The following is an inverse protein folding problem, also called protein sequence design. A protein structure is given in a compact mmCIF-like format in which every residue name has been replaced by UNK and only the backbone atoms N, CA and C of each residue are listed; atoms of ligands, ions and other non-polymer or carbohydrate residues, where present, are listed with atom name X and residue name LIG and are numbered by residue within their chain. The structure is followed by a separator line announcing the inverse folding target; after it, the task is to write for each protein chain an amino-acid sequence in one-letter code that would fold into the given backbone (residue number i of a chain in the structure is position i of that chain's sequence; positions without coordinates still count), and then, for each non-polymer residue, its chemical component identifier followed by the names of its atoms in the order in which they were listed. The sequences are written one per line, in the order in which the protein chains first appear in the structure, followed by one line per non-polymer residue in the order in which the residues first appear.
data_IF_818228645125
#
_entry.id   IF_818228645125
#
_cell.length_a   1.000
_cell.length_b   1.000
_cell.length_c   1.000
_cell.angle_alpha   90.00
_cell.angle_beta   90.00
_cell.angle_gamma   90.00
#
_symmetry.space_group_name_H-M   'P 1'
#
loop_
_entity.id
_entity.type
_entity.pdbx_description
1 polymer ?
#
# COMPACT_ATOMS: atom_id res chain seq x y z
N UNK A 1 17.96 -25.85 5.41
CA UNK A 1 16.72 -24.89 5.07
C UNK A 1 17.24 -24.13 6.52
N UNK A 2 17.21 -22.37 5.98
CA UNK A 2 16.91 -21.68 6.85
C UNK A 2 15.34 -21.69 7.74
N UNK A 3 15.42 -20.86 8.88
CA UNK A 3 13.98 -20.97 9.80
C UNK A 3 13.73 -19.77 9.53
N UNK A 4 12.79 -19.69 9.63
CA UNK A 4 11.92 -18.31 9.63
C UNK A 4 12.74 -17.23 10.26
N UNK A 5 13.21 -17.36 11.32
CA UNK A 5 14.12 -16.18 11.91
C UNK A 5 15.21 -15.98 11.27
N UNK A 6 16.19 -16.93 10.64
CA UNK A 6 17.26 -16.49 9.99
C UNK A 6 16.72 -15.96 8.37
N UNK A 7 15.52 -16.63 7.90
CA UNK A 7 15.12 -15.94 7.08
C UNK A 7 14.72 -14.28 7.34
N UNK A 8 14.47 -14.07 8.33
CA UNK A 8 14.01 -12.71 8.43
C UNK A 8 15.21 -11.71 9.05
N UNK A 9 15.94 -11.93 9.47
CA UNK A 9 17.47 -11.48 9.96
C UNK A 9 18.30 -11.28 8.58
N UNK A 10 18.49 -12.33 7.62
CA UNK A 10 19.03 -12.50 6.75
C UNK A 10 18.38 -11.33 5.87
N UNK A 11 16.96 -10.97 5.31
CA UNK A 11 16.66 -10.33 4.84
C UNK A 11 16.52 -8.87 5.25
N UNK A 12 16.65 -8.44 6.47
CA UNK A 12 16.82 -7.53 7.15
C UNK A 12 17.80 -6.69 7.21
N UNK A 13 19.11 -7.79 7.01
CA UNK A 13 20.47 -6.86 6.57
C UNK A 13 20.79 -6.37 5.18
N UNK A 14 20.10 -7.10 4.24
CA UNK A 14 19.26 -6.64 2.68
C UNK A 14 18.44 -5.36 2.33
N UNK A 15 18.29 -4.62 2.85
CA UNK A 15 17.00 -3.46 2.54
C UNK A 15 17.69 -3.32 1.59
N UNK A 16 16.56 -2.97 0.42
CA UNK A 16 16.15 -2.14 -0.78
C UNK A 16 14.81 -1.71 -0.84
N UNK A 17 15.17 -0.67 -1.64
CA UNK A 17 13.67 0.48 -2.11
C UNK A 17 13.59 0.15 -2.95
N UNK A 18 11.79 0.30 -3.01
CA UNK A 18 11.10 0.57 -4.36
C UNK A 18 11.16 -0.97 -5.12
N UNK A 19 11.11 -0.45 -6.66
CA UNK A 19 11.64 -1.80 -7.55
C UNK A 19 12.83 -2.03 -7.52
N UNK A 20 13.79 -1.38 -6.75
CA UNK A 20 15.66 -1.86 -6.81
C UNK A 20 15.93 -3.17 -5.93
N UNK A 21 14.84 -3.74 -5.82
CA UNK A 21 15.11 -5.33 -4.59
C UNK A 21 15.84 -6.34 -5.45
N UNK A 22 17.00 -6.35 -6.14
CA UNK A 22 17.44 -7.08 -6.61
C UNK A 22 18.32 -8.83 -5.78
N UNK A 23 18.95 -8.08 -4.76
CA UNK A 23 19.32 -9.34 -3.67
C UNK A 23 18.58 -9.53 -2.97
N UNK A 24 17.27 -8.97 -2.38
CA UNK A 24 16.19 -9.65 -1.94
C UNK A 24 15.43 -10.67 -2.61
N UNK A 25 15.49 -10.32 -3.82
CA UNK A 25 14.58 -11.09 -5.04
C UNK A 25 15.62 -12.02 -4.91
N UNK A 26 17.00 -12.19 -5.05
CA UNK A 26 18.24 -13.41 -5.18
C UNK A 26 17.69 -14.24 -3.69
N UNK A 27 17.98 -13.37 -2.63
CA UNK A 27 18.26 -14.15 -1.73
C UNK A 27 16.75 -15.37 -1.53
N UNK A 28 15.41 -14.37 -1.98
CA UNK A 28 13.99 -15.49 -1.64
C UNK A 28 14.02 -16.55 -2.92
N UNK A 29 14.76 -16.40 -4.02
CA UNK A 29 14.77 -17.78 -4.97
C UNK A 29 15.64 -18.26 -4.28
N UNK A 30 16.69 -18.61 -3.58
CA UNK A 30 17.89 -19.01 -3.37
C UNK A 30 17.31 -20.20 -2.29
N UNK A 31 15.70 -19.43 -1.28
CA UNK A 31 15.40 -20.38 -0.07
C UNK A 31 14.69 -21.35 -1.34
N UNK A 32 13.49 -20.74 -2.04
CA UNK A 32 12.66 -21.23 -2.75
C UNK A 32 13.12 -22.15 -3.88
N UNK A 33 14.31 -22.46 -4.05
CA UNK A 33 15.11 -23.82 -5.01
C UNK A 33 15.36 -24.71 -4.36
N UNK A 34 15.29 -24.56 -2.82
CA UNK A 34 15.55 -25.76 -1.95
C UNK A 34 13.92 -26.64 -2.02
N UNK A 35 12.95 -26.17 -2.64
CA UNK A 35 11.39 -27.04 -3.18
C UNK A 35 11.26 -27.48 -4.44
N UNK A 36 10.25 -28.14 -4.14
CA UNK A 36 9.63 -28.51 -6.05
C UNK A 36 8.13 -27.65 -5.84
N UNK A 37 8.95 -26.27 -6.97
CA UNK A 37 8.40 -25.51 -7.33
C UNK A 37 7.99 -24.48 -8.29
N UNK A 38 7.87 -23.74 -9.19
CA UNK A 38 7.92 -23.35 -10.65
C UNK A 38 8.16 -21.70 -9.79
N UNK A 39 9.61 -21.34 -10.29
CA UNK A 39 9.45 -19.86 -9.66
C UNK A 39 9.50 -19.17 -11.35
N UNK A 40 8.53 -17.55 -10.73
CA UNK A 40 8.44 -16.94 -12.11
C UNK A 40 9.03 -15.79 -12.05
N UNK A 41 8.69 -14.76 -12.35
CA UNK A 41 9.25 -13.35 -12.47
C UNK A 41 8.62 -12.41 -13.23
N UNK A 42 7.21 -12.32 -12.73
CA UNK A 42 6.14 -11.47 -14.10
C UNK A 42 6.19 -10.10 -14.10
N UNK A 43 6.80 -9.22 -12.98
CA UNK A 43 7.36 -8.43 -13.28
C UNK A 43 8.77 -8.05 -12.55
N UNK A 44 10.07 -6.61 -13.12
CA UNK A 44 10.78 -6.82 -12.62
C UNK A 44 11.15 -7.05 -10.93
N UNK A 45 12.16 -7.69 -10.31
CA UNK A 45 12.93 -7.97 -9.33
C UNK A 45 11.40 -8.63 -8.65
N UNK A 46 10.39 -8.81 -8.73
CA UNK A 46 9.08 -9.68 -8.20
C UNK A 46 9.54 -11.29 -7.99
N UNK A 47 9.20 -12.08 -7.26
CA UNK A 47 9.54 -13.63 -7.41
C UNK A 47 8.27 -14.15 -6.60
N UNK A 48 7.87 -15.13 -7.33
CA UNK A 48 6.81 -16.14 -7.83
C UNK A 48 7.15 -17.62 -7.50
N UNK A 49 6.48 -18.10 -6.56
CA UNK A 49 6.53 -19.59 -6.32
C UNK A 49 5.20 -20.45 -6.39
N UNK A 50 5.07 -21.48 -7.18
CA UNK A 50 3.60 -22.02 -7.76
C UNK A 50 3.96 -23.14 -7.80
N UNK A 51 3.44 -23.78 -6.39
CA UNK A 51 3.14 -25.07 -6.02
C UNK A 51 2.06 -25.77 -6.93
N UNK A 52 2.13 -26.85 -7.81
CA UNK A 52 1.11 -27.89 -8.64
C UNK A 52 0.74 -28.61 -7.25
N UNK A 53 -0.06 -28.66 -6.66
CA UNK A 53 -1.34 -29.69 -6.31
C UNK A 53 -1.84 -30.62 -7.04
N UNK A 54 -2.44 -30.18 -7.98
CA UNK A 54 -3.07 -30.83 -9.48
C UNK A 54 -4.55 -30.54 -8.27
N UNK A 55 -4.41 -29.26 -8.13
CA UNK A 55 -6.05 -29.39 -7.30
C UNK A 55 -6.72 -28.24 -8.90
N UNK A 56 -7.98 -27.91 -8.84
CA UNK A 56 -8.80 -27.06 -9.79
C UNK A 56 -8.51 -25.47 -9.49
N UNK A 57 -8.53 -25.12 -8.20
CA UNK A 57 -8.09 -23.72 -7.29
C UNK A 57 -6.94 -23.68 -6.99
N UNK A 58 -6.90 -22.20 -7.06
CA UNK A 58 -5.03 -22.00 -6.30
C UNK A 58 -5.71 -20.92 -5.88
N UNK A 59 -5.01 -20.98 -4.35
CA UNK A 59 -5.03 -19.63 -3.33
C UNK A 59 -3.22 -18.36 -3.43
N UNK A 60 -3.70 -17.76 -3.11
CA UNK A 60 -1.99 -17.07 -3.07
C UNK A 60 -1.96 -16.15 -2.16
N UNK A 61 -0.83 -16.35 -1.92
CA UNK A 61 0.00 -15.30 -0.27
C UNK A 61 1.09 -14.76 -1.02
N UNK A 62 0.51 -13.35 -0.04
CA UNK A 62 0.98 -11.94 -0.93
C UNK A 62 2.20 -11.81 0.28
N UNK A 63 3.26 -10.91 -0.25
CA UNK A 63 4.51 -10.33 0.62
C UNK A 63 4.64 -9.23 -0.13
N UNK A 64 5.03 -8.20 0.46
CA UNK A 64 5.81 -6.90 0.19
C UNK A 64 7.45 -7.40 0.23
N UNK A 65 8.17 -6.48 -0.36
CA UNK A 65 9.75 -6.50 -0.34
C UNK A 65 10.61 -5.55 0.44
N UNK A 66 9.91 -4.59 -0.28
CA UNK A 66 10.83 -2.93 -0.06
C UNK A 66 10.75 -2.73 1.64
N UNK A 67 11.68 -1.76 0.96
CA UNK A 67 12.10 -1.26 2.50
C UNK A 67 11.85 0.44 2.56
N UNK A 68 12.10 1.11 3.42
CA UNK A 68 12.53 2.73 3.47
C UNK A 68 14.02 3.21 3.51
N UNK A 69 14.09 4.49 2.80
CA UNK A 69 15.71 4.90 2.58
C UNK A 69 15.56 5.81 3.84
N UNK A 70 16.13 5.10 5.50
CA UNK A 70 16.44 5.44 6.62
C UNK A 70 17.36 4.97 7.03
N UNK A 71 18.15 5.14 7.83
CA UNK A 71 19.58 4.85 8.69
C UNK A 71 18.61 4.28 10.02
N UNK A 72 18.93 2.83 10.17
CA UNK A 72 18.62 1.93 11.21
C UNK A 72 19.37 2.70 12.65
N UNK A 73 18.58 2.97 13.64
CA UNK A 73 18.96 2.96 15.00
C UNK A 73 18.50 2.20 16.24
N UNK A 74 18.59 1.09 15.83
CA UNK A 74 18.37 -0.31 16.41
C UNK A 74 19.49 -0.77 17.20
N UNK A 75 19.08 -1.55 18.54
CA UNK A 75 20.81 -2.09 19.35
C UNK A 75 20.59 -3.84 18.63
N UNK A 76 19.74 -4.13 17.29
CA UNK A 76 19.43 -5.37 16.49
C UNK A 76 21.54 -5.47 16.25
N UNK A 77 21.64 -7.04 16.58
CA UNK A 77 23.03 -7.33 16.08
C UNK A 77 22.97 -7.46 14.80
N UNK A 78 21.73 -7.62 14.25
CA UNK A 78 21.72 -7.90 12.44
C UNK A 78 20.91 -6.67 11.91
N UNK A 79 21.11 -5.23 12.36
CA UNK A 79 20.51 -4.44 11.86
C UNK A 79 21.10 -3.91 10.83
N UNK A 80 20.84 -2.98 9.61
CA UNK A 80 21.13 -2.88 8.63
C UNK A 80 22.39 -1.87 8.48
N UNK A 81 23.14 -1.40 7.27
CA UNK A 81 24.23 -0.61 7.27
C UNK A 81 24.55 -0.28 6.10
N UNK A 82 23.48 -0.23 5.20
CA UNK A 82 23.31 0.53 3.75
C UNK A 82 22.53 1.68 3.68
N UNK A 83 22.05 2.50 4.56
CA UNK A 83 21.31 3.31 4.80
C UNK A 83 20.02 3.28 3.98
N UNK A 84 19.45 1.69 4.50
CA UNK A 84 18.17 1.64 4.08
C UNK A 84 17.23 0.67 5.43
N UNK A 85 16.34 0.16 5.70
CA UNK A 85 15.63 -0.40 6.93
C UNK A 85 14.35 -0.79 6.19
N UNK A 86 14.08 -2.21 6.89
CA UNK A 86 12.77 -2.72 6.99
C UNK A 86 12.15 -2.07 8.06
N UNK A 87 11.43 -0.74 8.07
CA UNK A 87 10.99 0.24 9.15
C UNK A 87 9.32 0.05 9.17
N UNK A 88 8.94 -0.79 8.00
CA UNK A 88 7.92 -1.44 7.78
C UNK A 88 7.34 -2.89 8.34
N UNK A 89 8.69 -3.88 8.09
CA UNK A 89 8.14 -5.10 8.96
C UNK A 89 8.46 -5.81 8.05
N UNK A 90 8.71 -5.74 6.10
CA UNK A 90 8.24 -6.34 5.06
C UNK A 90 8.91 -7.71 5.61
N UNK A 91 10.75 -7.29 5.90
CA UNK A 91 11.19 -8.92 6.68
C UNK A 91 10.87 -9.92 7.27
N UNK A 92 9.56 -9.53 8.19
CA UNK A 92 8.73 -10.13 8.52
C UNK A 92 7.73 -10.96 7.39
N UNK A 93 7.39 -9.91 6.57
CA UNK A 93 6.20 -10.54 5.76
C UNK A 93 7.04 -11.89 5.06
N UNK A 94 7.92 -11.91 4.26
CA UNK A 94 8.91 -12.07 3.60
C UNK A 94 9.16 -13.63 4.53
N UNK A 95 9.47 -13.22 5.19
CA UNK A 95 10.15 -14.66 6.07
C UNK A 95 8.71 -15.76 6.47
N UNK A 96 7.74 -15.19 6.89
CA UNK A 96 6.43 -16.00 7.24
C UNK A 96 6.11 -16.47 5.38
N UNK A 97 6.12 -16.12 4.69
CA UNK A 97 5.28 -16.34 2.95
C UNK A 97 6.43 -17.95 2.43
N UNK A 98 8.11 -17.61 2.74
CA UNK A 98 8.79 -18.15 2.91
C UNK A 98 8.98 -19.50 3.98
N UNK A 99 8.57 -19.56 4.82
CA UNK A 99 8.29 -20.45 6.11
C UNK A 99 7.08 -21.50 5.25
N UNK A 100 6.27 -20.56 4.81
CA UNK A 100 4.53 -21.44 4.31
C UNK A 100 5.30 -22.41 3.30
N UNK A 101 6.20 -22.13 2.46
CA UNK A 101 6.39 -23.08 1.36
C UNK A 101 6.95 -24.15 2.01
N UNK A 102 6.98 -24.60 3.36
CA UNK A 102 7.60 -26.27 3.36
C UNK A 102 6.13 -26.86 3.61
N UNK A 103 5.01 -26.33 4.04
CA UNK A 103 3.48 -27.05 3.90
C UNK A 103 3.05 -26.64 2.75
N UNK A 104 3.32 -26.11 1.55
CA UNK A 104 2.44 -25.83 0.50
C UNK A 104 1.79 -26.66 -0.39
N UNK A 105 2.51 -28.02 -0.05
CA UNK A 105 1.95 -29.47 -0.52
C UNK A 105 1.40 -29.87 -0.07
N UNK A 106 1.36 -29.77 1.28
CA UNK A 106 -0.01 -30.39 1.95
C UNK A 106 -1.19 -29.89 1.93
N UNK A 107 -1.22 -28.66 0.77
CA UNK A 107 -2.54 -27.83 0.73
C UNK A 107 -3.92 -28.25 -0.15
N UNK A 108 -5.01 -28.03 0.20
CA UNK A 108 -6.04 -28.64 -0.20
C UNK A 108 -6.70 -27.77 -2.04
N UNK A 109 -5.61 -27.05 -2.03
CA UNK A 109 -5.29 -25.95 -3.49
C UNK A 109 -4.08 -26.15 -3.89
N UNK A 110 -3.81 -25.31 -5.25
CA UNK A 110 -2.31 -25.33 -5.55
C UNK A 110 -2.35 -23.97 -4.73
N UNK A 111 -1.06 -23.70 -4.31
CA UNK A 111 -0.14 -22.38 -4.08
C UNK A 111 0.61 -21.41 -4.85
N UNK A 112 0.57 -20.19 -4.65
CA UNK A 112 1.08 -19.49 -5.04
C UNK A 112 1.08 -18.00 -4.37
N UNK A 113 3.05 -18.42 -3.86
CA UNK A 113 3.28 -17.34 -3.54
C UNK A 113 3.74 -16.54 -4.19
N UNK A 114 3.36 -15.24 -4.04
CA UNK A 114 4.55 -14.06 -4.27
C UNK A 114 4.84 -13.18 -3.68
N UNK A 115 6.15 -12.41 -3.97
CA UNK A 115 7.20 -11.69 -3.07
C UNK A 115 7.12 -10.27 -4.20
N UNK A 116 6.06 -9.79 -3.96
CA UNK A 116 6.33 -7.95 -4.20
C UNK A 116 6.94 -7.11 -4.19
N UNK A 117 8.12 -6.38 -5.05
CA UNK A 117 8.67 -5.04 -4.37
C UNK A 117 7.59 -3.87 -4.70
N UNK A 118 8.10 -2.59 -4.27
CA UNK A 118 7.59 -1.66 -4.10
C UNK A 118 6.11 -1.21 -3.90
N UNK A 119 5.90 -1.85 -2.75
CA UNK A 119 4.18 -1.50 -1.65
C UNK A 119 4.68 0.15 -1.02
N UNK A 120 5.45 0.56 -0.48
CA UNK A 120 6.41 1.73 -0.40
C UNK A 120 5.89 2.79 -1.23
N UNK A 121 6.78 2.34 -2.69
CA UNK A 121 6.32 3.20 -3.87
C UNK A 121 7.25 2.80 -5.21
N UNK A 122 6.41 2.48 -6.07
CA UNK A 122 5.53 3.55 -6.71
C UNK A 122 4.23 2.67 -6.68
N UNK A 123 4.51 1.60 -6.28
CA UNK A 123 3.41 0.54 -6.00
C UNK A 123 3.56 -0.76 -6.92
N UNK A 124 3.21 -2.12 -6.19
CA UNK A 124 3.75 -3.42 -7.56
C UNK A 124 2.82 -4.14 -7.78
N UNK A 125 1.49 -4.01 -6.92
CA UNK A 125 0.53 -4.90 -7.68
C UNK A 125 -0.15 -4.11 -8.65
N UNK A 126 -0.22 -2.84 -9.03
CA UNK A 126 -0.80 -3.18 -10.37
C UNK A 126 -0.27 -3.20 -11.49
N UNK A 127 1.06 -2.87 -12.02
CA UNK A 127 2.11 -3.69 -12.94
C UNK A 127 1.63 -5.00 -12.94
N UNK A 128 1.70 -5.67 -11.86
CA UNK A 128 1.76 -7.64 -11.47
C UNK A 128 0.26 -7.91 -12.27
N UNK A 129 -0.87 -6.71 -11.89
CA UNK A 129 -1.93 -7.52 -12.59
C UNK A 129 -2.28 -7.12 -14.22
N UNK A 130 -1.49 -5.86 -14.42
CA UNK A 130 -1.55 -5.04 -15.84
C UNK A 130 -1.06 -6.12 -16.79
N UNK A 131 0.33 -7.01 -16.27
CA UNK A 131 0.86 -8.20 -16.87
C UNK A 131 0.08 -9.10 -16.94
N UNK A 132 -1.32 -9.46 -16.82
CA UNK A 132 -2.21 -10.81 -17.06
C UNK A 132 -1.50 -11.83 -16.39
N UNK A 133 -0.65 -11.67 -15.53
CA UNK A 133 0.04 -12.96 -14.86
C UNK A 133 -0.78 -13.93 -14.38
N UNK A 134 -1.67 -13.44 -13.62
CA UNK A 134 -2.65 -13.95 -12.50
C UNK A 134 -4.02 -14.73 -14.06
N UNK A 135 -4.34 -14.15 -15.03
CA UNK A 135 -4.86 -15.13 -15.91
C UNK A 135 -4.53 -16.85 -16.05
N UNK A 136 -3.05 -17.21 -15.61
CA UNK A 136 -3.01 -18.30 -15.68
C UNK A 136 -3.43 -19.27 -14.75
N UNK A 137 -4.15 -18.86 -14.02
CA UNK A 137 -4.78 -19.76 -12.53
C UNK A 137 -6.05 -18.92 -12.39
N UNK A 138 -6.31 -20.47 -12.01
CA UNK A 138 -8.20 -20.30 -11.41
C UNK A 138 -7.76 -19.95 -9.98
N UNK A 139 -7.67 -18.81 -9.66
CA UNK A 139 -7.46 -18.16 -7.97
C UNK A 139 -8.89 -18.34 -7.67
N UNK A 140 -9.04 -18.82 -6.20
CA UNK A 140 -9.96 -19.06 -4.97
C UNK A 140 -9.61 -17.85 -4.33
N UNK A 141 -8.65 -17.43 -3.80
CA UNK A 141 -8.27 -16.34 -2.69
C UNK A 141 -7.32 -16.04 -3.17
N UNK A 142 -6.64 -14.52 -2.40
CA UNK A 142 -5.59 -14.10 -2.20
C UNK A 142 -5.41 -13.51 -0.62
N UNK A 143 -4.10 -14.01 -0.20
CA UNK A 143 -4.02 -13.18 1.12
C UNK A 143 -3.00 -12.31 1.21
N UNK A 144 -3.22 -11.27 2.53
CA UNK A 144 -1.88 -10.31 2.63
C UNK A 144 -1.90 -10.30 4.26
N UNK A 145 -0.80 -10.28 4.66
CA UNK A 145 -0.58 -9.88 6.27
C UNK A 145 0.49 -8.74 6.57
N UNK A 146 0.01 -7.62 7.48
CA UNK A 146 1.04 -6.76 7.52
C UNK A 146 1.12 -6.79 9.27
N UNK A 147 2.10 -6.90 9.70
CA UNK A 147 2.57 -6.52 10.68
C UNK A 147 2.05 -5.16 11.85
N UNK A 148 1.39 -5.00 12.97
CA UNK A 148 1.32 -3.88 13.25
C UNK A 148 1.09 -3.79 14.67
N UNK A 149 1.78 -2.56 15.40
CA UNK A 149 2.57 -2.24 16.88
C UNK A 149 1.05 -2.21 17.72
N UNK A 150 0.11 -1.62 17.51
CA UNK A 150 -0.67 -1.43 18.07
C UNK A 150 -1.95 -2.19 18.71
N UNK A 151 -1.72 -3.27 17.68
CA UNK A 151 -2.55 -4.55 18.42
C UNK A 151 -1.97 -5.50 19.18
N UNK A 152 -2.80 -6.26 19.74
CA UNK A 152 -2.21 -7.30 20.98
C UNK A 152 -1.38 -8.37 20.19
N UNK A 153 -0.05 -8.59 21.28
CA UNK A 153 0.60 -9.62 20.24
C UNK A 153 0.09 -11.00 20.15
N UNK A 154 0.44 -10.72 18.53
CA UNK A 154 0.55 -12.84 18.34
C UNK A 154 -0.56 -12.56 17.67
N UNK A 155 -1.85 -11.84 18.26
CA UNK A 155 -3.44 -11.90 17.41
C UNK A 155 -3.19 -11.68 16.53
N UNK A 156 -3.85 -12.00 15.28
CA UNK A 156 -4.87 -11.83 13.82
C UNK A 156 -6.29 -11.31 14.15
N UNK A 157 -6.11 -9.95 13.38
CA UNK A 157 -7.04 -8.82 13.07
C UNK A 157 -7.29 -8.81 12.21
N UNK A 158 -8.79 -8.43 11.41
CA UNK A 158 -9.12 -8.38 10.30
C UNK A 158 -10.40 -7.90 9.76
N UNK A 159 -11.33 -7.17 9.06
CA UNK A 159 -12.66 -6.97 9.32
C UNK A 159 -13.10 -7.36 7.85
N UNK A 160 -14.36 -7.83 7.76
CA UNK A 160 -15.55 -7.41 6.53
C UNK A 160 -15.45 -6.42 5.60
N UNK A 161 -14.97 -5.72 4.46
CA UNK A 161 -15.54 -4.90 3.25
C UNK A 161 -14.43 -4.09 3.67
N UNK A 162 -14.18 -2.66 4.66
CA UNK A 162 -13.30 -1.50 4.63
C UNK A 162 -12.45 -1.93 5.23
N UNK A 163 -11.12 -1.87 5.20
CA UNK A 163 -10.04 -2.77 6.11
C UNK A 163 -9.31 -1.42 6.06
N UNK A 164 -8.45 -0.65 5.04
CA UNK A 164 -7.73 0.12 4.70
C UNK A 164 -7.96 1.31 3.63
N UNK A 165 -8.00 2.53 4.10
CA UNK A 165 -8.19 3.81 2.81
C UNK A 165 -7.70 3.46 1.77
N UNK A 166 -8.35 4.17 0.89
CA UNK A 166 -7.72 4.38 -0.31
C UNK A 166 -7.11 5.51 -0.09
N UNK A 167 -5.63 5.71 -0.70
CA UNK A 167 -4.82 6.92 -0.88
C UNK A 167 -4.36 7.97 -2.22
N UNK A 168 -4.42 9.02 -2.20
CA UNK A 168 -3.99 9.94 -3.49
C UNK A 168 -3.28 10.95 -2.71
N UNK A 169 -1.96 10.70 -3.46
CA UNK A 169 -0.73 12.07 -3.42
C UNK A 169 -1.43 12.59 -4.76
N UNK A 170 -1.46 14.12 -4.87
CA UNK A 170 -1.72 14.75 -6.13
C UNK A 170 -0.79 15.97 -6.16
N UNK A 171 -0.26 16.75 -7.03
CA UNK A 171 -0.16 18.05 -7.57
C UNK A 171 -0.80 19.22 -8.30
N UNK A 172 -0.96 20.13 -7.61
CA UNK A 172 -1.57 21.15 -8.76
C UNK A 172 -0.84 22.60 -8.59
N UNK A 173 -0.04 22.45 -10.38
CA UNK A 173 0.34 23.61 -10.56
C UNK A 173 -0.08 24.96 -11.37
N UNK A 174 -0.22 25.43 -11.05
CA UNK A 174 -0.76 27.13 -11.46
C UNK A 174 -0.15 28.40 -12.00
N UNK A 175 -0.26 28.16 -13.27
CA UNK A 175 0.91 28.99 -13.82
C UNK A 175 0.11 30.22 -14.58
N UNK A 176 1.06 31.58 -13.81
CA UNK A 176 0.08 32.91 -14.63
C UNK A 176 1.02 33.68 -15.47
N UNK A 177 1.38 35.15 -14.95
CA UNK A 177 2.47 35.96 -15.07
C UNK A 177 2.64 37.13 -14.73
N UNK A 178 4.09 37.32 -14.26
CA UNK A 178 4.71 38.24 -13.55
C UNK A 178 4.27 39.61 -14.28
N UNK A 179 4.19 40.63 -13.02
CA UNK A 179 4.60 42.35 -13.48
C UNK A 179 4.81 43.08 -12.57
N UNK A 180 4.68 43.97 -12.15
CA UNK A 180 5.00 44.75 -11.07
C UNK A 180 3.28 45.22 -10.30
N UNK A 181 3.56 44.59 -8.46
CA UNK A 181 2.48 44.64 -8.49
C UNK A 181 1.02 46.54 -8.54
N UNK A 182 2.26 47.26 -8.48
CA UNK A 182 1.66 48.46 -9.10
C UNK A 182 0.87 48.55 -10.07
N UNK A 183 0.64 47.57 -10.92
CA UNK A 183 0.76 47.15 -12.37
C UNK A 183 0.22 46.11 -12.44
N UNK A 184 -0.93 45.88 -11.41
CA UNK A 184 -1.49 44.63 -11.75
C UNK A 184 -2.07 43.92 -12.65
N UNK A 185 -2.89 44.49 -13.92
CA UNK A 185 -3.65 44.49 -14.81
C UNK A 185 -2.50 44.05 -15.71
N UNK A 186 -1.56 44.14 -16.07
CA UNK A 186 -0.23 43.99 -16.93
C UNK A 186 0.17 42.16 -16.93
N UNK A 187 -0.01 41.81 -15.65
CA UNK A 187 -0.08 40.13 -14.83
C UNK A 187 -1.51 39.73 -14.97
N UNK A 188 -0.83 37.97 -14.60
CA UNK A 188 -1.94 36.70 -14.09
C UNK A 188 -1.47 36.53 -12.96
N UNK A 189 -2.23 36.76 -11.81
CA UNK A 189 -2.22 36.42 -10.16
C UNK A 189 -2.35 34.37 -9.68
N UNK A 190 -1.43 33.63 -10.08
CA UNK A 190 -1.36 32.45 -10.11
C UNK A 190 -1.47 32.17 -8.66
N UNK A 191 -1.21 33.30 -7.54
CA UNK A 191 -1.48 33.14 -6.25
C UNK A 191 -2.69 32.72 -6.18
N UNK A 192 -3.27 34.20 -6.32
CA UNK A 192 -5.13 34.33 -5.95
C UNK A 192 -5.85 33.37 -6.62
N UNK A 193 -5.60 33.04 -7.85
CA UNK A 193 -6.16 31.98 -8.95
C UNK A 193 -6.09 30.49 -8.08
N UNK A 194 -5.32 29.92 -7.53
CA UNK A 194 -4.69 28.76 -6.90
C UNK A 194 -5.58 29.06 -5.69
N UNK A 195 -5.68 29.98 -4.44
CA UNK A 195 -6.19 30.06 -3.47
C UNK A 195 -7.94 29.70 -3.48
N UNK A 196 -8.36 30.63 -4.64
CA UNK A 196 -9.96 30.02 -5.11
C UNK A 196 -10.06 29.13 -5.66
N UNK A 197 -8.72 28.24 -6.03
CA UNK A 197 -9.37 26.70 -6.48
C UNK A 197 -9.39 25.71 -5.17
N UNK A 198 -8.63 26.39 -4.16
CA UNK A 198 -7.91 25.53 -2.94
C UNK A 198 -9.73 25.47 -1.91
N UNK A 199 -9.85 26.71 -1.51
CA UNK A 199 -10.75 27.10 -1.04
C UNK A 199 -12.28 26.59 -1.81
N UNK A 200 -12.48 26.59 -2.89
CA UNK A 200 -14.06 26.23 -3.43
C UNK A 200 -14.39 25.02 -3.46
N UNK A 201 -12.85 23.86 -3.85
CA UNK A 201 -12.39 22.44 -3.36
C UNK A 201 -13.11 22.21 -2.56
N UNK A 202 -12.54 22.65 -1.02
CA UNK A 202 -12.80 22.21 0.12
C UNK A 202 -14.57 22.23 0.53
N UNK A 203 -15.24 24.05 0.33
CA UNK A 203 -16.41 24.23 0.87
C UNK A 203 -17.51 23.18 -0.20
N UNK A 204 -16.96 22.92 -1.42
CA UNK A 204 -18.02 22.08 -1.96
C UNK A 204 -17.56 20.50 -1.53
N UNK A 205 -16.40 20.07 -1.45
CA UNK A 205 -15.98 18.48 -0.59
C UNK A 205 -17.03 18.83 0.48
N UNK A 206 -17.30 19.36 1.33
CA UNK A 206 -18.42 19.49 3.00
C UNK A 206 -19.47 18.97 2.55
N UNK A 207 -20.00 20.15 1.36
CA UNK A 207 -21.36 20.27 0.88
C UNK A 207 -21.78 18.80 0.74
N UNK A 208 -21.20 18.08 -0.45
CA UNK A 208 -21.05 17.18 -1.26
C UNK A 208 -21.24 15.73 -0.11
N UNK A 209 -20.71 15.63 0.17
CA UNK A 209 -20.56 14.29 1.33
C UNK A 209 -21.73 14.45 2.65
N UNK A 210 -22.22 13.54 3.37
CA UNK A 210 -22.99 13.70 3.89
C UNK A 210 -21.85 13.15 5.69
N UNK A 211 -22.31 13.08 6.92
CA UNK A 211 -21.12 12.83 8.40
C UNK A 211 -20.97 11.54 7.76
N UNK A 212 -21.58 10.66 7.39
CA UNK A 212 -21.59 8.89 7.17
C UNK A 212 -20.40 8.82 6.06
N UNK A 213 -20.27 9.41 5.36
CA UNK A 213 -19.18 9.50 4.33
C UNK A 213 -18.18 9.54 4.55
N UNK A 214 -17.00 8.97 4.53
CA UNK A 214 -15.62 9.01 4.95
C UNK A 214 -15.38 9.42 4.07
N UNK A 215 -14.47 10.58 4.11
CA UNK A 215 -13.89 11.51 3.03
C UNK A 215 -12.84 12.23 4.05
N UNK A 216 -11.39 12.52 2.89
CA UNK A 216 -10.27 13.53 3.52
C UNK A 216 -9.91 14.12 2.46
N UNK A 217 -9.77 15.08 2.17
CA UNK A 217 -8.89 16.42 1.10
C UNK A 217 -8.24 17.36 1.75
N UNK A 218 -6.96 17.27 1.61
CA UNK A 218 -5.83 17.38 2.37
C UNK A 218 -5.10 18.38 1.43
N UNK A 219 -4.59 19.40 2.09
CA UNK A 219 -3.66 20.67 1.03
C UNK A 219 -2.60 20.63 2.01
N UNK A 220 -1.32 19.85 1.93
CA UNK A 220 0.06 19.88 2.72
C UNK A 220 0.77 20.60 2.77
N UNK A 221 0.94 21.29 1.35
CA UNK A 221 1.89 22.33 0.76
C UNK A 221 1.56 23.27 0.10
N UNK A 222 2.13 24.70 0.38
CA UNK A 222 1.42 25.47 -1.29
C UNK A 222 2.55 26.72 -1.04
N UNK A 223 3.39 26.72 -2.00
CA UNK A 223 4.07 27.50 -2.56
C UNK A 223 3.68 28.44 -3.69
N UNK A 224 4.34 29.68 -3.16
CA UNK A 224 3.47 31.27 -4.80
C UNK A 224 4.27 32.75 -4.08
N UNK A 225 4.72 33.27 -5.18
CA UNK A 225 5.45 34.08 -5.39
C UNK A 225 6.85 34.29 -4.99
N UNK A 226 7.71 35.08 -5.40
CA UNK A 226 9.15 35.30 -5.48
C UNK A 226 9.64 36.51 -4.62
N UNK A 227 8.14 37.71 -4.30
CA UNK A 227 9.08 38.92 -4.00
C UNK A 227 7.44 39.78 -3.39
N UNK A 228 7.51 40.61 -2.31
CA UNK A 228 5.85 41.37 -2.32
C UNK A 228 5.48 41.95 -3.24
N UNK A 229 6.54 42.56 -4.46
CA UNK A 229 5.73 43.59 -4.99
C UNK A 229 6.16 43.29 -6.38
N UNK A 230 5.88 41.76 -6.35
CA UNK A 230 5.63 41.46 -8.17
C UNK A 230 4.52 40.20 -7.84
N UNK A 231 3.34 40.61 -8.73
CA UNK A 231 2.88 39.73 -8.78
C UNK A 231 3.12 38.20 -9.14
N UNK A 232 2.13 36.85 -8.70
CA UNK A 232 2.82 35.44 -8.65
C UNK A 232 2.85 35.17 -9.85
N UNK A 233 3.75 34.48 -10.32
CA UNK A 233 3.41 33.64 -11.69
C UNK A 233 3.08 32.37 -11.78
N UNK A 234 3.57 31.68 -10.58
CA UNK A 234 3.34 30.63 -10.25
C UNK A 234 2.91 30.13 -8.81
N UNK A 235 2.04 29.17 -8.82
CA UNK A 235 1.57 28.67 -7.43
C UNK A 235 1.97 27.07 -7.61
N UNK A 236 2.09 26.34 -6.30
CA UNK A 236 2.74 24.78 -6.52
C UNK A 236 2.03 24.46 -5.12
N UNK A 237 1.06 23.83 -4.96
CA UNK A 237 0.20 22.80 -3.92
C UNK A 237 0.89 21.18 -4.19
N UNK A 238 0.76 20.31 -3.07
CA UNK A 238 0.59 19.38 -3.02
C UNK A 238 -0.39 18.75 -2.14
N UNK A 239 -1.20 17.68 -2.27
CA UNK A 239 -2.20 17.18 -1.52
C UNK A 239 -2.32 15.87 -0.93
N UNK A 240 -3.29 15.74 -0.36
CA UNK A 240 -3.77 14.23 -0.39
C UNK A 240 -5.12 13.45 -0.30
N UNK A 241 -5.61 12.35 -0.62
CA UNK A 241 -7.27 12.18 -0.78
C UNK A 241 -7.14 10.99 -0.17
N UNK A 242 -8.31 10.57 1.04
CA UNK A 242 -8.40 9.43 1.43
C UNK A 242 -9.44 9.04 1.46
N UNK A 243 -10.17 8.03 1.57
CA UNK A 243 -11.21 7.53 1.21
C UNK A 243 -11.55 5.67 1.33
N UNK A 244 -12.60 5.66 1.38
CA UNK A 244 -13.14 4.03 1.56
C UNK A 244 -13.79 3.39 0.14
N UNK A 245 -15.14 4.64 -0.29
CA UNK A 245 -15.53 3.89 -1.63
C UNK A 245 -14.97 4.92 -2.66
N UNK A 246 -14.44 4.40 -3.70
CA UNK A 246 -14.06 4.28 -5.01
C UNK A 246 -14.56 5.67 -5.95
N UNK A 247 -16.42 5.53 -5.58
CA UNK A 247 -16.76 6.81 -5.91
C UNK A 247 -16.51 8.09 -5.30
N UNK A 248 -16.29 8.28 -3.96
CA UNK A 248 -15.95 9.61 -3.16
C UNK A 248 -14.63 10.29 -3.61
N UNK A 249 -13.74 9.48 -3.99
CA UNK A 249 -12.40 9.59 -5.14
C UNK A 249 -12.64 10.16 -6.02
N UNK A 250 -13.26 9.61 -6.79
CA UNK A 250 -14.05 10.34 -8.33
C UNK A 250 -14.94 11.15 -8.25
N UNK A 251 -15.79 11.73 -7.41
CA UNK A 251 -16.70 12.65 -6.86
C UNK A 251 -15.41 14.24 -6.48
N UNK A 252 -14.26 13.45 -5.83
CA UNK A 252 -13.44 14.59 -4.87
C UNK A 252 -12.42 15.32 -6.35
N UNK A 253 -12.24 14.08 -7.24
CA UNK A 253 -11.35 14.57 -8.50
C UNK A 253 -12.36 15.75 -9.06
N UNK A 254 -13.26 15.10 -9.18
CA UNK A 254 -14.11 16.00 -10.00
C UNK A 254 -14.85 17.24 -9.51
N UNK A 255 -14.65 17.80 -8.49
CA UNK A 255 -14.85 19.07 -7.60
C UNK A 255 -13.79 19.65 -7.80
N UNK A 256 -12.52 19.28 -7.66
CA UNK A 256 -11.43 19.60 -7.95
C UNK A 256 -11.13 20.12 -9.45
N UNK A 257 -11.13 19.40 -10.44
CA UNK A 257 -11.60 19.27 -11.78
C UNK A 257 -12.04 20.65 -12.25
N UNK A 258 -13.42 20.86 -11.67
CA UNK A 258 -14.38 21.85 -12.26
C UNK A 258 -14.49 22.69 -11.56
N UNK A 259 -13.44 23.28 -10.30
CA UNK A 259 -13.16 24.51 -9.84
C UNK A 259 -11.58 25.20 -10.83
N UNK A 260 -10.82 24.09 -11.06
CA UNK A 260 -9.67 24.69 -12.00
C UNK A 260 -10.42 25.04 -13.30
N UNK A 261 -11.37 24.61 -13.98
CA UNK A 261 -11.87 25.04 -15.31
C UNK A 261 -12.93 26.05 -14.80
N UNK A 262 -13.39 26.40 -13.79
CA UNK A 262 -13.59 28.09 -13.34
C UNK A 262 -12.47 28.99 -13.45
N UNK A 263 -11.74 28.78 -12.79
CA UNK A 263 -10.61 29.23 -12.56
C UNK A 263 -9.51 30.29 -13.45
N UNK A 264 -9.11 28.88 -14.56
CA UNK A 264 -8.63 29.40 -15.79
C UNK A 264 -9.97 29.92 -16.42
N UNK A 265 -10.92 30.08 -16.96
CA UNK A 265 -11.85 30.88 -17.18
C UNK A 265 -11.70 32.47 -16.66
N UNK A 266 -12.10 32.57 -15.31
CA UNK A 266 -11.50 33.99 -14.67
C UNK A 266 -10.27 34.39 -14.81
N UNK A 267 -9.18 34.06 -14.91
CA UNK A 267 -7.99 34.40 -14.15
C UNK A 267 -6.66 33.84 -15.54
N UNK A 268 -7.59 33.19 -16.50
CA UNK A 268 -6.90 33.24 -17.43
C UNK A 268 -5.33 32.17 -17.27
N UNK A 269 -5.29 31.79 -16.03
CA UNK A 269 -4.24 30.79 -15.55
C UNK A 269 -4.20 29.68 -16.67
N UNK A 270 -2.76 28.93 -16.64
CA UNK A 270 -2.51 27.11 -16.86
C UNK A 270 -2.53 26.72 -15.53
N UNK A 271 -3.33 25.47 -15.75
CA UNK A 271 -3.31 25.23 -14.90
C UNK A 271 -2.69 23.22 -15.11
N UNK A 272 -1.93 22.73 -14.48
CA UNK A 272 -2.02 21.16 -14.23
C UNK A 272 -1.87 20.76 -12.89
N UNK A 273 -2.97 19.75 -12.95
CA UNK A 273 -3.95 19.02 -12.08
C UNK A 273 -2.88 16.98 -12.39
N UNK A 274 -1.80 16.50 -11.05
CA UNK A 274 -1.63 15.37 -11.67
C UNK A 274 -1.48 14.57 -10.46
N UNK A 275 -2.09 13.51 -10.75
CA UNK A 275 -1.88 12.16 -9.74
C UNK A 275 -0.84 11.78 -9.74
N UNK A 276 0.12 11.58 -8.49
CA UNK A 276 1.53 11.09 -8.74
C UNK A 276 1.62 9.48 -8.10
N UNK A 277 0.66 9.65 -7.44
CA UNK A 277 0.18 8.28 -6.55
C UNK A 277 -1.17 7.92 -6.44
N UNK A 278 -1.30 6.73 -6.37
CA UNK A 278 -2.77 6.35 -6.01
C UNK A 278 -2.72 4.94 -5.42
N UNK A 279 -3.42 4.23 -4.66
CA UNK A 279 -3.71 2.70 -4.27
C UNK A 279 -5.11 3.15 -4.00
N UNK A 280 -5.95 2.76 -4.43
CA UNK A 280 -7.45 1.74 -4.18
C UNK A 280 -7.07 1.11 -2.66
N UNK A 281 -8.63 1.38 -1.67
CA UNK A 281 -9.21 1.02 -0.53
C UNK A 281 -8.76 -0.69 -0.19
N UNK A 282 -8.07 -0.77 0.97
CA UNK A 282 -8.18 -2.42 0.58
C UNK A 282 -9.90 -2.82 1.47
N UNK A 283 -10.54 -3.46 0.57
CA UNK A 283 -11.70 -4.27 0.85
C UNK A 283 -12.00 -5.36 0.92
N UNK A 284 -11.85 -6.01 2.35
CA UNK A 284 -12.21 -7.18 2.71
C UNK A 284 -12.82 -8.21 1.90
N UNK A 285 -12.78 -9.50 1.25
CA UNK A 285 -14.16 -10.34 0.93
C UNK A 285 -15.17 -10.47 1.91
N UNK A 286 -16.32 -10.33 2.11
CA UNK A 286 -17.21 -10.41 3.13
C UNK A 286 -17.37 -11.79 3.61
N UNK A 287 -17.46 -12.51 2.68
CA UNK A 287 -17.86 -14.30 2.85
C UNK A 287 -16.65 -14.81 3.50
N UNK A 288 -15.08 -14.98 3.16
CA UNK A 288 -14.01 -14.85 3.30
C UNK A 288 -13.70 -14.74 5.04
N UNK A 289 -14.02 -13.43 5.27
CA UNK A 289 -14.02 -12.89 6.31
C UNK A 289 -14.78 -13.71 7.37
N UNK A 290 -16.42 -14.18 7.14
CA UNK A 290 -17.21 -14.88 8.12
C UNK A 290 -16.88 -15.99 8.17
N UNK A 291 -16.47 -16.36 6.98
CA UNK A 291 -15.67 -18.32 7.13
C UNK A 291 -14.47 -18.37 8.12
N UNK A 292 -13.95 -17.46 8.35
CA UNK A 292 -12.27 -17.53 9.15
C UNK A 292 -12.79 -17.16 10.74
N UNK A 293 -13.56 -16.07 10.68
CA UNK A 293 -14.24 -16.11 11.69
C UNK A 293 -15.11 -16.54 12.84
N UNK A 294 -15.70 -17.68 11.97
CA UNK A 294 -16.64 -18.61 12.57
C UNK A 294 -15.75 -19.74 12.91
N UNK A 295 -14.74 -19.72 12.33
CA UNK A 295 -13.86 -21.07 12.69
C UNK A 295 -12.30 -20.30 13.72
N UNK A 296 -12.88 -19.25 14.14
CA UNK A 296 -11.85 -18.29 15.33
C UNK A 296 -10.56 -18.46 15.03
N UNK A 297 -10.36 -18.36 13.58
CA UNK A 297 -9.28 -18.49 12.93
C UNK A 297 -8.34 -16.65 13.29
N UNK A 298 -9.45 -15.95 13.47
CA UNK A 298 -9.16 -14.77 13.28
C UNK A 298 -10.09 -13.68 14.55
N UNK A 299 -9.38 -12.45 15.02
CA UNK A 299 -10.18 -11.62 15.41
C UNK A 299 -10.92 -10.29 14.85
N UNK A 300 -11.68 -10.02 14.93
CA UNK A 300 -12.47 -8.39 14.11
C UNK A 300 -12.09 -7.04 14.81
N UNK A 301 -11.84 -6.56 13.92
CA UNK A 301 -11.10 -5.38 13.96
C UNK A 301 -12.13 -4.15 14.12
N UNK A 302 -12.31 -3.46 14.63
CA UNK A 302 -13.49 -2.75 15.36
C UNK A 302 -13.43 -1.42 13.89
N UNK A 303 -12.46 -0.87 13.82
CA UNK A 303 -12.48 0.01 12.88
C UNK A 303 -11.70 0.14 12.09
N UNK A 304 -11.76 0.23 10.71
CA UNK A 304 -10.72 0.35 10.09
C UNK A 304 -9.50 1.30 9.42
N UNK A 305 -8.41 1.23 9.22
CA UNK A 305 -7.63 2.50 9.22
C UNK A 305 -7.28 3.53 8.14
N UNK A 306 -6.66 4.37 8.55
CA UNK A 306 -6.38 5.31 7.22
C UNK A 306 -5.33 5.02 6.33
N UNK A 307 -4.59 4.47 6.91
CA UNK A 307 -3.42 3.99 5.80
C UNK A 307 -3.51 3.36 4.83
N UNK A 308 -3.02 3.72 3.91
CA UNK A 308 -3.19 2.81 2.29
C UNK A 308 -1.67 1.65 2.21
N UNK A 309 -2.42 1.02 1.20
CA UNK A 309 -1.65 -0.28 1.15
C UNK A 309 -1.59 -0.50 -0.42
N UNK A 310 -1.17 -1.34 -1.35
CA UNK A 310 -1.24 -1.89 -2.36
C UNK A 310 -2.02 -2.93 -3.32
N UNK A 311 -2.06 -3.63 -1.83
CA UNK A 311 -2.77 -5.33 -2.05
C UNK A 311 -4.73 -4.58 -2.39
N UNK A 312 -4.70 -3.65 -2.11
CA UNK A 312 -6.47 -3.27 -2.59
C UNK A 312 -6.75 -3.06 -3.81
N UNK A 313 -5.63 -3.47 -4.87
CA UNK A 313 -5.69 -3.45 -6.23
C UNK A 313 -5.79 -5.51 -6.69
N UNK A 314 -6.22 -6.49 -5.58
CA UNK A 314 -6.18 -7.66 -5.85
C UNK A 314 -7.67 -8.21 -5.83
N UNK A 315 -8.18 -7.59 -4.92
CA UNK A 315 -9.98 -7.11 -5.17
C UNK A 315 -10.65 -7.64 -6.79
N UNK A 316 -10.08 -7.27 -7.40
CA UNK A 316 -9.85 -7.31 -8.82
C UNK A 316 -10.01 -8.32 -10.09
N UNK A 317 -8.81 -8.95 -9.43
CA UNK A 317 -8.29 -10.35 -9.55
C UNK A 317 -9.21 -11.64 -8.63
N UNK A 318 -9.31 -11.57 -7.71
CA UNK A 318 -10.25 -12.45 -6.95
C UNK A 318 -10.31 -12.43 -5.70
N UNK A 319 -11.49 -12.53 -5.20
CA UNK A 319 -11.67 -12.69 -3.58
C UNK A 319 -10.41 -12.25 -2.56
N UNK A 320 -10.05 -11.68 -1.42
CA UNK A 320 -9.20 -11.17 -1.50
C UNK A 320 -9.38 -10.18 0.23
N UNK A 321 -8.36 -11.27 1.41
CA UNK A 321 -8.27 -10.91 2.53
C UNK A 321 -6.99 -10.22 3.09
N UNK A 322 -6.99 -9.48 3.78
CA UNK A 322 -5.69 -8.93 4.44
C UNK A 322 -5.53 -8.61 5.97
N UNK A 323 -4.72 -9.16 6.30
CA UNK A 323 -4.58 -8.92 7.93
C UNK A 323 -3.59 -8.54 8.75
N UNK A 324 -4.00 -7.96 9.79
CA UNK A 324 -2.74 -7.63 10.65
C UNK A 324 -2.67 -8.51 11.64
N UNK A 325 -1.14 -8.80 11.78
CA UNK A 325 -0.20 -9.46 13.01
C UNK A 325 -0.21 -8.48 13.95
N UNK A 326 -0.94 -8.52 15.21
CA UNK A 326 -0.25 -7.68 16.12
C UNK A 326 0.73 -7.93 16.89
N UNK A 327 2.02 -6.51 16.84
CA UNK A 327 3.16 -7.04 17.60
C UNK A 327 3.06 -6.89 19.17
N UNK A 328 2.19 -5.85 19.68
CA UNK A 328 1.94 -5.80 21.06
C UNK A 328 3.02 -4.44 21.28
N UNK A 329 3.61 -3.76 20.46
CA UNK A 329 4.62 -2.59 20.71
C UNK A 329 3.86 -1.40 20.81
N UNK A 330 5.31 -0.76 21.37
CA UNK A 330 4.45 1.25 21.23
C UNK A 330 5.31 1.90 20.16
N UNK A 331 6.26 1.73 19.79
CA UNK A 331 7.35 1.80 19.03
C UNK A 331 6.35 1.98 17.11
N UNK A 332 5.77 2.74 16.84
CA UNK A 332 5.29 2.73 15.65
C UNK A 332 6.30 2.50 14.50
N UNK A 333 5.72 1.91 12.87
CA UNK A 333 5.85 1.84 11.85
C UNK A 333 6.77 3.18 11.11
N UNK A 334 7.55 3.44 10.48
CA UNK A 334 8.27 3.83 9.65
C UNK A 334 9.27 4.51 10.64
N UNK A 335 9.43 4.14 11.85
CA UNK A 335 10.56 4.60 12.92
C UNK A 335 11.95 4.23 12.45
N UNK A 336 12.83 4.54 12.81
CA UNK A 336 14.49 4.09 12.37
C UNK A 336 14.86 3.39 13.92
N UNK A 337 13.64 2.90 14.90
CA UNK A 337 14.13 2.34 16.18
C UNK A 337 13.05 1.36 16.04
N UNK A 338 11.93 1.16 14.75
CA UNK A 338 11.32 -0.04 14.70
C UNK A 338 12.10 -1.67 15.06
N UNK A 339 11.27 -2.06 15.84
CA UNK A 339 11.66 -3.64 15.76
C UNK A 339 10.17 -4.47 16.45
N UNK A 340 10.30 -5.89 16.16
CA UNK A 340 9.13 -6.30 17.16
C UNK A 340 10.46 -7.75 17.50
N UNK A 341 9.35 -8.16 18.14
CA UNK A 341 9.30 -9.46 18.75
C UNK A 341 9.55 -10.53 18.03
N UNK A 342 10.14 -11.63 17.26
CA UNK A 342 10.30 -12.41 16.19
C UNK A 342 9.42 -13.52 16.18
N UNK A 343 8.53 -14.08 17.86
CA UNK A 343 7.97 -15.17 18.07
C UNK A 343 6.24 -15.18 17.06
N UNK A 344 6.07 -13.52 17.27
CA UNK A 344 4.82 -13.19 16.41
C UNK A 344 5.08 -13.99 14.99
N UNK A 345 5.81 -14.36 13.94
CA UNK A 345 5.91 -14.75 12.93
C UNK A 345 5.74 -16.26 12.83
N UNK A 346 6.00 -17.22 13.45
CA UNK A 346 5.06 -17.85 13.97
C UNK A 346 3.52 -18.22 14.30
N UNK A 347 2.95 -17.37 14.93
CA UNK A 347 1.72 -16.77 14.92
C UNK A 347 1.24 -16.58 13.60
N UNK A 348 1.28 -15.53 12.76
CA UNK A 348 1.51 -15.07 11.14
C UNK A 348 1.43 -16.87 10.53
N UNK A 349 2.22 -17.81 10.15
CA UNK A 349 2.55 -18.78 9.51
C UNK A 349 1.71 -19.71 10.61
N UNK A 350 1.02 -19.91 11.31
CA UNK A 350 -0.29 -20.51 11.69
C UNK A 350 -1.49 -20.51 11.55
N UNK A 351 -1.58 -19.26 11.40
CA UNK A 351 -3.12 -18.53 10.32
C UNK A 351 -2.75 -18.93 8.53
N UNK A 352 -1.57 -19.05 8.65
CA UNK A 352 -1.77 -19.25 6.76
C UNK A 352 -1.71 -20.68 6.41
N UNK A 353 -1.12 -21.60 7.31
CA UNK A 353 -0.71 -23.33 7.61
C UNK A 353 -2.43 -23.42 7.31
N UNK A 354 -3.35 -22.98 8.14
CA UNK A 354 -4.55 -23.03 8.79
C UNK A 354 -5.66 -22.79 7.18
N UNK A 355 -5.02 -21.89 6.56
CA UNK A 355 -5.22 -21.10 5.59
C UNK A 355 -5.57 -22.48 4.29
N UNK A 356 -4.28 -23.42 4.27
CA UNK A 356 -4.05 -24.25 3.10
C UNK A 356 -5.15 -24.93 2.88
N UNK A 357 -5.89 -25.51 4.14
CA UNK A 357 -6.98 -26.30 4.27
C UNK A 357 -8.24 -25.92 4.64
N UNK A 358 -8.38 -24.38 5.17
CA UNK A 358 -9.87 -23.87 5.37
C UNK A 358 -10.78 -23.73 3.58
N UNK A 359 -11.77 -24.68 3.53
CA UNK A 359 -12.61 -24.50 2.71
C UNK A 359 -13.31 -22.83 2.34
N UNK A 360 -13.04 -22.70 0.89
CA UNK A 360 -13.47 -21.39 0.79
C UNK A 360 -14.99 -21.08 0.28
N UNK A 361 -15.86 -20.39 0.38
CA UNK A 361 -17.23 -20.65 0.47
C UNK A 361 -17.77 -20.32 -1.10
N UNK A 362 -16.41 -20.04 -2.03
CA UNK A 362 -17.12 -20.05 -3.85
C UNK A 362 -16.38 -20.62 -4.44
#
# INVERSE_FOLDING_TARGET
MPTIIENRRNLHQIPEIELTTQKTAQYIENVLDLYDCTIDHPIQNSVTAYFDNQKEKTIVFRSDMDALPMEENTDLAFKSTNGCMHACGHDGHMAMVLELAKYAKESDYNVLLLFLPGEEKPGGAKPIIESKFFDKFNIAAIYGTHIYPELEKGKVYTRPNEMMAGGCEFELLVKGKASHAAQPQNGINALTACVEILQKSLEQEEKTFDNNTFHLLHFGTFHSGSAFNIIADQAHVRGSIRYYDPKVFDQIVDIINQNINKSIEKYKVQVNFKINHHYPPVLNNEELFYTLYKNNLINKLESPVLISEDFGYYRNVAPSIFFFLGTGDTIPLHSNKFTFDEDILDKGVELYKKLLTTKIPF
#
